data_IF_870302926041
#
_entry.id   IF_870302926041
#
_cell.length_a   1.000
_cell.length_b   1.000
_cell.length_c   1.000
_cell.angle_alpha   90.00
_cell.angle_beta   90.00
_cell.angle_gamma   90.00
#
_symmetry.space_group_name_H-M   'P 1'
#
loop_
_entity.id
_entity.type
_entity.pdbx_description
1 polymer ?
#
# COMPACT_ATOMS: atom_id res chain seq x y z
N UNK A 1 9.97 88.25 9.79
CA UNK A 1 10.80 87.44 9.49
C UNK A 1 10.35 85.97 8.78
N UNK A 2 9.65 85.96 7.53
CA UNK A 2 9.25 84.30 6.87
C UNK A 2 10.16 83.96 5.99
N UNK A 3 10.02 82.88 6.48
CA UNK A 3 11.15 81.81 6.44
C UNK A 3 10.52 81.01 5.00
N UNK A 4 10.93 81.51 3.79
CA UNK A 4 10.31 80.41 2.52
C UNK A 4 10.87 78.96 2.18
N UNK A 5 10.45 77.86 2.94
CA UNK A 5 10.29 76.75 2.93
C UNK A 5 10.18 76.54 1.07
N UNK A 6 11.63 76.50 0.41
CA UNK A 6 11.02 75.68 -0.81
C UNK A 6 10.89 74.40 -1.25
N UNK A 7 9.93 73.53 -1.29
CA UNK A 7 9.56 73.04 -1.74
C UNK A 7 10.92 72.31 -2.80
N UNK A 8 11.71 71.39 -2.82
CA UNK A 8 12.01 71.24 -4.12
C UNK A 8 11.69 69.51 -3.76
N UNK A 9 10.61 69.56 -5.11
CA UNK A 9 9.85 68.42 -5.70
C UNK A 9 10.09 67.43 -6.31
N UNK A 10 10.83 66.35 -5.82
CA UNK A 10 12.08 65.48 -6.54
C UNK A 10 10.58 64.80 -7.68
N UNK A 11 10.94 65.47 -8.85
CA UNK A 11 10.64 64.74 -10.30
C UNK A 11 11.26 63.55 -10.10
N UNK A 12 10.94 62.06 -9.94
CA UNK A 12 11.01 61.29 -10.54
C UNK A 12 11.07 61.10 -11.56
N UNK A 13 11.93 60.74 -12.37
CA UNK A 13 11.65 60.83 -13.97
C UNK A 13 11.66 58.81 -14.36
N UNK A 14 10.24 58.74 -14.51
CA UNK A 14 9.57 57.80 -15.17
C UNK A 14 10.19 57.34 -16.10
N UNK A 15 11.13 56.30 -15.67
CA UNK A 15 11.92 55.76 -17.18
C UNK A 15 10.44 54.67 -17.86
N UNK A 16 9.82 55.23 -18.60
CA UNK A 16 9.38 54.26 -20.01
C UNK A 16 9.89 52.77 -20.43
N UNK A 17 9.32 51.81 -20.31
CA UNK A 17 9.73 50.51 -20.98
C UNK A 17 9.87 50.53 -22.38
N UNK A 18 11.11 50.25 -23.00
CA UNK A 18 10.90 50.09 -24.39
C UNK A 18 11.02 48.94 -24.58
N UNK A 19 10.33 49.19 -26.36
CA UNK A 19 9.27 47.91 -26.81
C UNK A 19 10.39 46.38 -26.81
N UNK A 20 11.83 46.66 -27.01
CA UNK A 20 12.54 45.68 -26.97
C UNK A 20 12.61 45.27 -25.48
N UNK A 21 13.14 45.94 -24.64
CA UNK A 21 13.12 45.32 -23.13
C UNK A 21 11.80 44.43 -22.69
N UNK A 22 10.73 44.63 -23.29
CA UNK A 22 9.19 43.99 -23.50
C UNK A 22 9.65 42.45 -24.01
N UNK A 23 9.86 42.60 -25.18
CA UNK A 23 10.10 41.29 -26.23
C UNK A 23 11.04 40.76 -25.42
N UNK A 24 12.36 41.25 -25.32
CA UNK A 24 13.35 40.07 -24.59
C UNK A 24 12.95 39.28 -23.37
N UNK A 25 12.13 40.30 -22.52
CA UNK A 25 11.55 39.19 -21.10
C UNK A 25 10.77 38.64 -21.41
N UNK A 26 9.90 38.97 -22.26
CA UNK A 26 8.47 37.80 -22.95
C UNK A 26 9.40 36.20 -23.31
N UNK A 27 10.58 36.93 -24.13
CA UNK A 27 11.29 35.84 -24.42
C UNK A 27 11.75 34.97 -23.51
N UNK A 28 12.41 35.44 -22.82
CA UNK A 28 13.62 34.48 -21.36
C UNK A 28 11.82 34.03 -20.49
N UNK A 29 11.00 34.91 -20.12
CA UNK A 29 9.86 34.43 -19.41
C UNK A 29 9.39 33.38 -20.16
N UNK A 30 9.15 33.03 -21.29
CA UNK A 30 8.74 31.72 -22.03
C UNK A 30 9.32 30.32 -21.86
N UNK A 31 10.82 30.29 -22.04
CA UNK A 31 11.51 29.54 -21.84
C UNK A 31 10.92 29.51 -20.11
N UNK A 32 11.35 29.95 -19.23
CA UNK A 32 11.18 29.82 -18.40
C UNK A 32 9.92 29.38 -17.58
N UNK A 33 8.65 29.34 -17.97
CA UNK A 33 7.52 29.04 -18.11
C UNK A 33 7.71 27.11 -18.59
N UNK A 34 7.88 27.35 -19.98
CA UNK A 34 7.89 25.97 -20.54
C UNK A 34 9.16 24.92 -19.63
N UNK A 35 9.99 24.80 -19.22
CA UNK A 35 10.90 24.46 -18.46
C UNK A 35 10.00 24.23 -17.31
N UNK A 36 10.05 25.13 -16.39
CA UNK A 36 8.87 24.44 -15.60
C UNK A 36 7.31 24.38 -15.36
N UNK A 37 6.66 24.26 -16.67
CA UNK A 37 5.57 23.61 -16.79
C UNK A 37 6.34 22.08 -16.76
N UNK A 38 7.52 21.88 -17.51
CA UNK A 38 7.81 19.86 -17.55
C UNK A 38 8.34 19.20 -16.23
N UNK A 39 8.69 20.21 -15.34
CA UNK A 39 8.82 19.55 -14.22
C UNK A 39 7.69 19.52 -13.21
N UNK A 40 6.30 20.31 -13.26
CA UNK A 40 5.66 20.19 -12.80
C UNK A 40 5.04 18.54 -13.16
N UNK A 41 4.91 18.94 -14.77
CA UNK A 41 3.92 17.38 -14.68
C UNK A 41 4.81 16.04 -14.26
N UNK A 42 5.45 16.30 -14.45
CA UNK A 42 6.53 14.68 -13.65
C UNK A 42 6.54 15.11 -12.04
N UNK A 43 6.41 15.84 -11.54
CA UNK A 43 6.37 15.73 -9.87
C UNK A 43 4.46 15.19 -9.93
N UNK A 44 3.84 16.09 -10.72
CA UNK A 44 2.53 15.30 -10.62
C UNK A 44 2.28 13.34 -10.82
N UNK A 45 3.18 12.76 -11.71
CA UNK A 45 3.16 11.50 -12.31
C UNK A 45 3.83 10.97 -10.92
N UNK A 46 4.65 11.44 -10.42
CA UNK A 46 5.32 10.77 -8.91
C UNK A 46 4.57 10.99 -7.83
N UNK A 47 3.56 12.02 -7.94
CA UNK A 47 2.70 12.06 -6.46
C UNK A 47 1.48 10.58 -7.05
N UNK A 48 0.66 11.01 -7.74
CA UNK A 48 0.27 9.69 -8.72
C UNK A 48 0.45 8.64 -7.97
N UNK A 49 2.12 8.26 -8.74
CA UNK A 49 2.52 6.65 -7.81
C UNK A 49 2.72 6.34 -6.69
N UNK A 50 3.21 7.17 -5.49
CA UNK A 50 3.22 7.46 -4.34
C UNK A 50 1.92 7.37 -3.92
N UNK A 51 0.75 7.77 -4.19
CA UNK A 51 -0.61 7.17 -3.95
C UNK A 51 -1.46 6.07 -4.06
N UNK A 52 -0.72 5.37 -5.47
CA UNK A 52 -1.15 4.47 -5.74
C UNK A 52 -0.38 3.26 -4.53
N UNK A 53 0.95 3.27 -4.57
CA UNK A 53 1.58 2.79 -3.45
C UNK A 53 1.32 2.65 -2.54
N UNK A 54 0.56 3.95 -1.69
CA UNK A 54 0.48 4.12 -0.23
C UNK A 54 -1.01 2.91 -0.20
N UNK A 55 -2.04 2.90 -1.29
CA UNK A 55 -2.89 2.39 -1.47
C UNK A 55 -2.89 0.86 -1.06
N UNK A 56 -1.72 0.21 -1.97
CA UNK A 56 -1.48 -0.82 -1.71
C UNK A 56 -1.01 -1.69 -0.81
N UNK A 57 0.05 -0.83 0.03
CA UNK A 57 0.45 -1.46 1.40
C UNK A 57 -1.03 -0.74 2.29
N UNK A 58 -2.01 -0.24 2.42
CA UNK A 58 -2.82 -0.28 3.44
C UNK A 58 -3.41 -1.15 2.88
N UNK A 59 -4.12 -1.73 2.13
CA UNK A 59 -4.80 -2.94 1.46
C UNK A 59 -4.01 -4.22 2.32
N UNK A 60 -2.88 -4.41 1.62
CA UNK A 60 -2.13 -5.33 2.33
C UNK A 60 -1.90 -5.28 3.64
N UNK A 61 -1.39 -4.11 3.99
CA UNK A 61 -1.73 -4.36 6.28
C UNK A 61 -2.89 -4.63 6.41
N UNK A 62 -3.73 -4.51 5.67
CA UNK A 62 -4.80 -4.35 6.40
C UNK A 62 -5.41 -6.02 6.62
N UNK A 63 -4.72 -6.87 5.22
CA UNK A 63 -5.33 -8.21 4.72
C UNK A 63 -4.42 -8.83 6.07
N UNK A 64 -3.36 -9.00 5.96
CA UNK A 64 -2.04 -9.50 6.81
C UNK A 64 -2.65 -9.21 7.96
N UNK A 65 -3.36 -8.14 8.76
CA UNK A 65 -3.41 -7.90 10.02
C UNK A 65 -4.66 -8.72 10.40
N UNK A 66 -5.45 -9.00 9.75
CA UNK A 66 -6.55 -9.65 10.12
C UNK A 66 -6.64 -10.93 9.92
N UNK A 67 -5.91 -11.54 8.76
CA UNK A 67 -5.31 -13.03 8.71
C UNK A 67 -4.98 -12.87 10.15
N UNK A 68 -3.64 -12.57 10.59
CA UNK A 68 -2.87 -12.72 11.68
C UNK A 68 -3.68 -12.64 12.84
N UNK A 69 -4.75 -11.37 12.82
CA UNK A 69 -5.45 -11.69 14.60
C UNK A 69 -5.93 -12.98 14.84
N UNK A 70 -6.78 -13.48 13.45
CA UNK A 70 -7.42 -14.15 13.91
C UNK A 70 -6.76 -16.12 13.73
N UNK A 71 -5.65 -16.25 13.01
CA UNK A 71 -4.35 -17.07 13.37
C UNK A 71 -4.05 -17.28 15.12
N UNK A 72 -3.64 -16.05 15.08
CA UNK A 72 -3.01 -16.17 16.46
C UNK A 72 -4.39 -16.72 17.54
N UNK A 73 -5.50 -16.71 17.24
CA UNK A 73 -6.55 -17.66 18.41
C UNK A 73 -7.19 -18.35 17.82
N UNK A 74 -7.06 -18.88 16.51
CA UNK A 74 -7.71 -20.06 16.21
C UNK A 74 -6.53 -21.11 16.04
N UNK A 75 -6.97 -22.33 15.69
CA UNK A 75 -6.29 -24.10 15.64
C UNK A 75 -6.31 -24.01 14.38
N UNK A 76 -5.23 -24.32 13.98
CA UNK A 76 -4.80 -24.73 12.33
C UNK A 76 -5.60 -25.52 12.21
N UNK A 77 -6.24 -25.98 10.79
CA UNK A 77 -6.75 -27.71 10.74
C UNK A 77 -5.99 -28.58 10.46
N UNK A 78 -5.76 -29.99 11.04
CA UNK A 78 -4.89 -30.78 10.80
C UNK A 78 -4.45 -31.30 9.57
N UNK A 79 -3.40 -31.60 8.91
CA UNK A 79 -3.11 -32.62 7.29
C UNK A 79 -3.60 -31.17 6.06
N UNK A 80 -2.92 -29.81 6.53
CA UNK A 80 -2.90 -29.14 5.69
C UNK A 80 -0.97 -28.61 5.89
N UNK A 81 0.02 -29.50 6.87
CA UNK A 81 1.16 -29.69 6.30
C UNK A 81 1.88 -29.06 4.61
N UNK A 82 2.83 -27.90 4.83
CA UNK A 82 3.30 -28.21 3.33
C UNK A 82 4.61 -27.83 3.24
N UNK A 83 5.42 -28.35 2.59
CA UNK A 83 7.37 -28.79 2.30
C UNK A 83 7.35 -27.26 1.49
N UNK A 84 7.39 -25.96 2.10
CA UNK A 84 7.69 -24.30 2.62
C UNK A 84 9.04 -24.09 1.38
N UNK A 85 9.70 -25.53 0.98
CA UNK A 85 10.48 -25.26 0.11
C UNK A 85 10.22 -25.33 -1.56
N UNK A 86 9.05 -26.68 -1.20
CA UNK A 86 8.52 -27.06 -2.92
C UNK A 86 6.55 -26.84 -3.39
N UNK A 87 6.19 -26.70 -2.15
CA UNK A 87 4.67 -26.31 -2.56
C UNK A 87 4.16 -25.65 -1.17
N UNK A 88 3.64 -24.90 -1.82
CA UNK A 88 2.61 -23.91 -0.99
C UNK A 88 0.88 -24.24 -1.26
N UNK A 89 0.19 -23.94 0.01
CA UNK A 89 -1.42 -24.21 -0.24
C UNK A 89 -1.62 -22.36 -0.62
N UNK A 90 -2.78 -22.98 -1.26
CA UNK A 90 -3.47 -21.58 -2.09
C UNK A 90 -4.40 -20.68 -1.13
N UNK A 91 -4.95 -22.03 -0.18
CA UNK A 91 -6.00 -21.84 1.07
C UNK A 91 -5.31 -22.29 2.53
N UNK A 92 -5.76 -21.54 3.24
CA UNK A 92 -5.90 -21.69 4.64
C UNK A 92 -6.84 -22.25 5.73
N UNK A 93 -7.10 -23.35 6.43
CA UNK A 93 -8.18 -23.37 6.75
C UNK A 93 -7.67 -23.70 8.44
N UNK A 94 -9.07 -22.85 9.14
CA UNK A 94 -8.87 -22.77 10.61
C UNK A 94 -9.61 -22.83 11.10
N UNK A 95 -10.31 -23.01 12.54
CA UNK A 95 -10.88 -23.15 13.78
C UNK A 95 -11.06 -22.15 14.46
N UNK A 96 -11.70 -20.92 14.14
CA UNK A 96 -11.81 -19.99 15.10
C UNK A 96 -13.18 -20.18 16.28
N UNK A 97 -12.76 -19.79 17.36
CA UNK A 97 -13.05 -20.25 18.85
C UNK A 97 -14.80 -19.56 18.42
N UNK A 98 -14.96 -18.46 17.74
CA UNK A 98 -16.19 -18.05 17.82
C UNK A 98 -16.73 -18.19 16.46
N UNK A 99 -15.86 -18.00 15.22
CA UNK A 99 -16.70 -18.14 13.78
C UNK A 99 -17.25 -19.90 13.30
N UNK A 100 -16.34 -20.96 14.27
CA UNK A 100 -16.27 -21.72 13.65
C UNK A 100 -14.62 -22.27 12.44
N UNK A 101 -15.34 -22.63 11.55
CA UNK A 101 -14.37 -23.20 10.29
C UNK A 101 -14.85 -22.20 10.19
N UNK A 102 -13.05 -21.16 9.29
CA UNK A 102 -12.90 -20.22 8.36
C UNK A 102 -11.65 -20.26 7.29
N UNK A 103 -12.00 -20.14 6.48
CA UNK A 103 -11.27 -20.66 5.06
C UNK A 103 -10.35 -19.17 4.39
N UNK A 104 -9.14 -19.24 3.89
CA UNK A 104 -8.74 -17.96 3.55
C UNK A 104 -8.34 -18.54 2.66
N UNK A 105 -8.52 -17.85 0.96
CA UNK A 105 -7.86 -17.76 -0.17
C UNK A 105 -8.18 -16.98 -1.28
N UNK A 106 -7.50 -17.02 -2.20
CA UNK A 106 -7.48 -15.86 -3.65
C UNK A 106 -8.44 -16.40 -4.44
N UNK A 107 -9.32 -15.59 -4.92
CA UNK A 107 -10.33 -15.31 -6.22
C UNK A 107 -10.21 -14.23 -6.74
N UNK A 108 -9.75 -14.49 -7.94
CA UNK A 108 -9.78 -13.33 -9.27
C UNK A 108 -8.93 -12.62 -8.79
N UNK A 109 -7.72 -12.43 -8.01
CA UNK A 109 -6.90 -11.37 -7.70
C UNK A 109 -7.32 -10.39 -6.14
N UNK A 110 -8.18 -11.31 -5.71
CA UNK A 110 -9.16 -10.61 -4.55
C UNK A 110 -8.94 -11.89 -3.27
N UNK A 111 -8.06 -11.31 -2.36
CA UNK A 111 -8.51 -12.35 -0.73
C UNK A 111 -9.83 -12.03 -0.48
N UNK A 112 -9.77 -13.53 0.10
CA UNK A 112 -11.18 -13.46 0.72
C UNK A 112 -11.33 -14.88 1.84
N UNK A 113 -12.40 -14.71 2.73
CA UNK A 113 -12.48 -14.65 4.11
C UNK A 113 -13.91 -15.48 3.99
N UNK A 114 -14.09 -16.99 4.07
CA UNK A 114 -15.13 -17.29 4.19
C UNK A 114 -15.51 -18.23 5.53
N UNK A 115 -16.27 -18.22 6.39
CA UNK A 115 -16.77 -18.47 7.43
C UNK A 115 -18.48 -18.17 7.93
N UNK A 116 -18.63 -18.96 8.16
CA UNK A 116 -20.28 -19.22 8.63
C UNK A 116 -21.16 -19.62 7.27
N UNK A 117 -20.14 -19.76 6.21
CA UNK A 117 -21.19 -19.51 5.38
C UNK A 117 -21.31 -18.50 4.86
N UNK A 118 -20.45 -17.87 5.01
CA UNK A 118 -20.63 -16.34 3.83
C UNK A 118 -19.62 -15.99 3.74
N UNK A 119 -18.59 -15.72 2.54
CA UNK A 119 -17.97 -15.46 1.84
C UNK A 119 -17.84 -13.26 1.60
N UNK A 120 -16.86 -13.08 2.27
CA UNK A 120 -16.13 -11.64 2.40
C UNK A 120 -14.72 -11.39 1.79
N UNK A 121 -14.74 -10.44 0.72
CA UNK A 121 -13.54 -9.86 0.50
C UNK A 121 -13.29 -8.94 1.20
N UNK A 122 -11.51 -9.82 1.65
CA UNK A 122 -10.88 -8.95 2.28
C UNK A 122 -9.89 -7.58 1.83
N UNK A 123 -9.40 -7.95 0.70
CA UNK A 123 -8.80 -6.96 -0.20
C UNK A 123 -9.55 -5.99 -0.83
N UNK A 124 -9.17 -4.61 -1.14
CA UNK A 124 -10.02 -3.18 -1.94
C UNK A 124 -10.24 -3.82 -3.36
N UNK A 125 -11.11 -3.07 -3.55
CA UNK A 125 -11.53 -3.13 -5.27
C UNK A 125 -9.85 -2.97 -6.17
N UNK A 126 -8.99 -1.70 -5.75
CA UNK A 126 -7.84 -1.54 -6.67
C UNK A 126 -6.73 -1.84 -6.34
N UNK A 127 -6.91 -2.82 -5.93
CA UNK A 127 -5.35 -3.90 -5.63
C UNK A 127 -5.84 -5.39 -5.75
N UNK A 128 -5.00 -5.62 -6.92
CA UNK A 128 -4.76 -7.24 -7.39
C UNK A 128 -3.40 -7.42 -6.91
N UNK A 129 -4.17 -8.84 -5.75
CA UNK A 129 -3.19 -10.08 -5.50
C UNK A 129 -2.32 -10.84 -6.58
N UNK A 130 -1.51 -10.94 -7.34
CA UNK A 130 -1.16 -11.69 -8.32
C UNK A 130 -0.81 -13.07 -7.97
N UNK A 131 -0.29 -13.07 -6.39
CA UNK A 131 0.37 -14.55 -5.73
C UNK A 131 -0.23 -14.38 -4.14
N UNK A 132 -0.88 -15.26 -3.65
CA UNK A 132 -1.12 -15.49 -2.34
C UNK A 132 -1.27 -16.79 -1.85
N UNK A 133 -0.37 -17.23 -1.35
CA UNK A 133 0.10 -18.75 -0.87
C UNK A 133 0.76 -18.82 0.80
N UNK A 134 0.35 -19.74 1.30
CA UNK A 134 0.57 -19.66 3.18
C UNK A 134 1.85 -21.45 2.68
N UNK A 135 2.42 -21.28 3.33
CA UNK A 135 3.49 -22.18 3.93
C UNK A 135 2.97 -22.61 5.19
N UNK A 136 2.71 -23.78 5.62
CA UNK A 136 1.83 -24.32 7.03
C UNK A 136 2.93 -24.95 7.56
N UNK A 137 3.34 -24.86 8.64
CA UNK A 137 4.22 -25.67 9.42
C UNK A 137 3.55 -26.33 10.61
N UNK A 138 3.64 -27.25 10.86
CA UNK A 138 2.57 -27.71 11.83
C UNK A 138 3.41 -29.45 12.41
N UNK A 139 3.50 -29.63 13.72
CA UNK A 139 4.24 -31.06 14.05
C UNK A 139 3.15 -30.80 15.04
N UNK A 140 2.76 -32.32 15.01
CA UNK A 140 1.47 -33.20 15.32
C UNK A 140 2.41 -33.74 16.59
N UNK A 141 4.22 -34.16 16.98
CA UNK A 141 4.47 -34.72 17.89
C UNK A 141 5.07 -34.18 18.71
N UNK A 142 5.83 -32.72 18.32
CA UNK A 142 6.10 -31.77 19.35
C UNK A 142 5.43 -31.27 19.90
N UNK A 143 4.50 -31.04 20.35
CA UNK A 143 4.09 -30.31 20.83
C UNK A 143 3.74 -28.96 19.87
N UNK A 144 4.43 -28.58 19.40
CA UNK A 144 5.07 -27.27 18.46
C UNK A 144 3.71 -26.52 18.30
N UNK A 145 3.87 -24.90 18.39
CA UNK A 145 3.05 -24.24 17.95
C UNK A 145 2.89 -23.82 16.70
N UNK A 146 1.74 -24.45 15.25
CA UNK A 146 1.63 -24.20 14.07
C UNK A 146 2.40 -23.19 13.59
N UNK A 147 2.98 -22.93 12.54
CA UNK A 147 3.67 -21.53 11.88
C UNK A 147 3.15 -21.45 10.82
N UNK A 148 2.78 -20.51 10.05
CA UNK A 148 1.73 -20.13 8.69
C UNK A 148 2.85 -18.91 8.02
N UNK A 149 3.39 -18.79 7.39
CA UNK A 149 3.95 -18.05 6.48
C UNK A 149 3.33 -17.91 4.93
N UNK A 150 2.91 -16.54 5.08
CA UNK A 150 1.99 -15.91 4.08
C UNK A 150 3.13 -15.23 3.35
N UNK A 151 2.69 -15.64 1.70
CA UNK A 151 3.73 -15.53 0.53
C UNK A 151 2.79 -14.28 -0.04
N UNK A 152 2.46 -13.00 -0.32
CA UNK A 152 2.28 -12.40 -1.16
C UNK A 152 2.25 -11.34 -1.93
N UNK A 153 1.86 -10.97 -3.26
CA UNK A 153 2.45 -10.24 -4.42
C UNK A 153 1.10 -9.43 -5.01
N UNK A 154 1.65 -8.02 -4.39
CA UNK A 154 0.15 -7.03 -4.79
C UNK A 154 0.51 -6.40 -5.90
N UNK A 155 -0.13 -5.88 -6.67
CA UNK A 155 -0.08 -4.61 -7.40
C UNK A 155 -1.37 -3.51 -8.00
N UNK A 156 -1.20 -2.82 -8.37
CA UNK A 156 -2.63 -2.02 -8.40
C UNK A 156 -4.05 -2.58 -10.05
N UNK A 157 -4.87 -2.93 -9.20
CA UNK A 157 -5.76 -2.95 -10.29
C UNK A 157 -5.69 -2.73 -11.92
N UNK A 158 -5.93 -0.66 -11.43
CA UNK A 158 -6.18 0.37 -12.37
C UNK A 158 -4.92 1.13 -12.25
N UNK A 159 -4.55 1.53 -13.32
CA UNK A 159 -3.74 2.69 -13.55
C UNK A 159 -2.24 2.35 -14.48
N UNK A 160 -1.08 2.77 -14.23
CA UNK A 160 -0.12 2.44 -15.10
C UNK A 160 0.81 1.43 -14.36
N UNK A 161 0.64 0.47 -15.52
CA UNK A 161 1.61 -0.50 -15.08
C UNK A 161 3.14 -0.40 -15.01
N UNK A 162 2.91 -0.47 -14.24
CA UNK A 162 4.70 0.17 -13.65
C UNK A 162 5.19 -0.75 -12.97
N UNK A 163 6.14 -2.12 -13.58
CA UNK A 163 6.67 -2.71 -12.45
C UNK A 163 7.28 -2.71 -11.50
N UNK A 164 7.77 -1.30 -10.91
CA UNK A 164 8.14 -0.73 -10.06
C UNK A 164 6.54 -0.70 -8.98
N UNK A 165 5.76 -1.21 -9.02
CA UNK A 165 4.92 -0.98 -7.73
C UNK A 165 4.60 -2.42 -7.73
N UNK A 166 4.97 -3.26 -7.85
CA UNK A 166 4.33 -4.84 -7.65
C UNK A 166 5.26 -5.04 -6.04
N UNK A 167 4.25 -5.48 -5.28
CA UNK A 167 4.95 -5.52 -3.79
C UNK A 167 5.08 -7.07 -3.64
N UNK A 168 5.94 -7.71 -3.31
CA UNK A 168 6.11 -8.71 -2.80
C UNK A 168 6.13 -8.61 -1.38
N UNK A 169 5.78 -9.57 -0.72
CA UNK A 169 5.72 -9.72 1.47
C UNK A 169 5.61 -11.46 1.40
N UNK A 170 6.69 -11.10 2.57
CA UNK A 170 6.10 -12.33 3.26
C UNK A 170 6.48 -12.03 5.30
N UNK A 171 5.15 -12.42 5.30
CA UNK A 171 5.19 -13.12 6.73
C UNK A 171 5.13 -14.10 7.27
N UNK A 172 5.50 -14.34 8.67
CA UNK A 172 5.35 -15.19 9.31
C UNK A 172 4.76 -15.53 10.80
N UNK A 173 3.95 -16.29 11.15
CA UNK A 173 2.99 -16.14 12.29
C UNK A 173 2.94 -17.70 12.80
N UNK A 174 2.82 -17.37 14.36
CA UNK A 174 2.65 -18.39 15.06
C UNK A 174 1.13 -18.49 15.56
N UNK A 175 0.41 -19.95 15.06
CA UNK A 175 -0.88 -19.54 16.19
C UNK A 175 -0.56 -19.66 17.41
N UNK A 176 -1.64 -19.89 18.43
CA UNK A 176 -1.43 -20.12 19.66
C UNK A 176 -2.60 -20.99 20.15
N UNK A 177 -1.94 -22.35 20.30
CA UNK A 177 -3.33 -23.29 20.97
C UNK A 177 -3.40 -23.37 22.01
N UNK A 178 -4.72 -22.37 22.00
CA UNK A 178 -5.58 -22.22 23.56
C UNK A 178 -6.06 -23.10 24.39
N UNK A 179 -6.29 -24.46 23.94
CA UNK A 179 -6.60 -25.57 24.47
C UNK A 179 -5.57 -26.21 25.37
N UNK A 180 -4.77 -25.92 24.89
CA UNK A 180 -3.43 -26.64 26.39
C UNK A 180 -3.26 -25.86 27.80
N UNK A 181 -3.30 -24.62 27.23
CA UNK A 181 -3.44 -23.80 28.33
C UNK A 181 -4.47 -23.43 29.17
N UNK A 182 -5.83 -24.08 29.20
CA UNK A 182 -6.98 -24.00 29.94
C UNK A 182 -7.15 -25.42 30.52
N UNK A 183 -6.65 -26.68 29.93
CA UNK A 183 -6.03 -27.85 31.05
C UNK A 183 -5.22 -28.19 32.17
N UNK A 184 -4.39 -27.33 32.45
CA UNK A 184 -3.55 -27.11 33.61
C UNK A 184 -4.33 -25.95 34.71
#
# INVERSE_FOLDING_TARGET
MRYFIKNLGNKRKMLGFTVVEFLVTAAVFSVIVTGAGGIFIEVLKIQRRGIEAQKIQENIQFVLDTISKEIRVSQIVAGQNTDCATTFSDSLNIIHPESGSVTYGSLNGRIQRTGGGVTTNLSGSDVEFSRFAFCIQYSEIDNNQARVTIIAQAKPLFGVSDPALIFDIQTTLSSRDLTIELQN
#
